data_IF_105403360456
#
_entry.id   IF_105403360456
#
_cell.length_a   1.000
_cell.length_b   1.000
_cell.length_c   1.000
_cell.angle_alpha   90.00
_cell.angle_beta   90.00
_cell.angle_gamma   90.00
#
_symmetry.space_group_name_H-M   'P 1'
#
loop_
_entity.id
_entity.type
_entity.pdbx_description
1 polymer ?
#
# COMPACT_ATOMS: atom_id res chain seq x y z
N UNK A 1 -15.94 20.83 -19.96
CA UNK A 1 -16.47 19.10 -20.76
C UNK A 1 -15.62 18.51 -21.55
N UNK A 2 -15.47 17.16 -21.15
CA UNK A 2 -15.11 15.98 -22.55
C UNK A 2 -13.48 15.59 -22.11
N UNK A 3 -13.27 15.34 -20.40
CA UNK A 3 -12.16 14.30 -20.52
C UNK A 3 -13.18 13.14 -19.89
N UNK A 4 -12.41 11.99 -20.51
CA UNK A 4 -12.98 10.32 -20.80
C UNK A 4 -12.03 9.66 -19.34
N UNK A 5 -12.19 9.34 -18.51
CA UNK A 5 -11.64 8.24 -17.46
C UNK A 5 -11.03 6.90 -18.59
N UNK A 6 -9.49 6.95 -18.93
CA UNK A 6 -8.77 5.52 -19.15
C UNK A 6 -8.89 4.38 -18.77
N UNK A 7 -9.51 3.90 -18.57
CA UNK A 7 -9.65 2.24 -17.75
C UNK A 7 -8.84 1.36 -18.86
N UNK A 8 -7.30 1.01 -18.21
CA UNK A 8 -6.20 0.27 -18.82
C UNK A 8 -6.67 -1.34 -18.34
N UNK A 9 -7.09 -1.50 -17.29
CA UNK A 9 -7.61 -3.29 -17.07
C UNK A 9 -8.63 -3.56 -16.02
N UNK A 10 -9.07 -4.36 -16.25
CA UNK A 10 -10.60 -4.68 -15.43
C UNK A 10 -10.36 -6.19 -14.67
N UNK A 11 -10.12 -6.94 -13.29
CA UNK A 11 -9.99 -7.58 -12.67
C UNK A 11 -11.53 -7.89 -11.79
N UNK A 12 -11.51 -9.72 -12.01
CA UNK A 12 -12.99 -9.93 -11.49
C UNK A 12 -12.62 -10.50 -9.87
N UNK A 13 -12.56 -10.28 -8.99
CA UNK A 13 -12.65 -10.47 -7.58
C UNK A 13 -13.44 -11.77 -7.42
N UNK A 14 -13.57 -12.80 -7.86
CA UNK A 14 -15.23 -13.79 -8.01
C UNK A 14 -15.45 -14.07 -6.65
N UNK A 15 -14.15 -15.17 -5.49
CA UNK A 15 -14.54 -14.51 -4.36
C UNK A 15 -15.43 -13.85 -3.51
N UNK A 16 -14.82 -12.42 -4.12
CA UNK A 16 -15.68 -10.86 -3.19
C UNK A 16 -16.84 -10.83 -3.96
N UNK A 17 -17.47 -11.40 -5.02
CA UNK A 17 -18.34 -11.16 -5.95
C UNK A 17 -18.14 -9.53 -6.52
N UNK A 18 -17.07 -8.80 -7.14
CA UNK A 18 -16.98 -7.98 -7.81
C UNK A 18 -15.74 -7.68 -8.66
N UNK A 19 -16.56 -6.91 -10.12
CA UNK A 19 -15.45 -6.57 -10.63
C UNK A 19 -14.72 -5.16 -10.45
N UNK A 20 -13.24 -4.97 -11.07
CA UNK A 20 -12.84 -3.76 -10.59
C UNK A 20 -12.02 -3.17 -11.81
N UNK A 21 -12.55 -2.02 -12.08
CA UNK A 21 -11.53 -1.31 -13.42
C UNK A 21 -10.35 -0.45 -12.76
N UNK A 22 -9.34 -0.83 -13.21
CA UNK A 22 -8.22 -0.15 -13.39
C UNK A 22 -7.84 0.80 -14.29
N UNK A 23 -7.43 1.97 -13.43
CA UNK A 23 -7.46 3.27 -14.43
C UNK A 23 -5.99 4.26 -14.52
N UNK A 24 -5.01 3.29 -13.78
CA UNK A 24 -3.71 3.56 -13.65
C UNK A 24 -3.00 2.48 -13.02
N UNK A 25 -1.08 2.64 -12.54
CA UNK A 25 -0.74 1.99 -12.26
C UNK A 25 -1.36 2.16 -10.55
N UNK A 26 -1.06 0.61 -10.08
CA UNK A 26 -2.28 0.27 -8.82
C UNK A 26 -0.90 -0.44 -8.05
N UNK A 27 -0.11 -0.16 -7.24
CA UNK A 27 0.91 -1.00 -6.34
C UNK A 27 0.11 -1.59 -5.22
N UNK A 28 0.23 -2.80 -5.33
CA UNK A 28 -0.39 -3.39 -4.05
C UNK A 28 0.66 -3.84 -3.14
N UNK A 29 1.83 -3.78 -3.67
CA UNK A 29 3.38 -3.88 -2.51
C UNK A 29 3.53 -2.43 -2.52
N UNK A 30 3.79 -2.37 -1.06
CA UNK A 30 4.61 -0.95 -1.04
C UNK A 30 6.10 -0.77 -0.87
N UNK A 31 7.13 -0.23 -1.02
CA UNK A 31 8.35 -0.34 -0.81
C UNK A 31 8.12 0.38 0.53
N UNK A 32 10.11 0.06 0.89
CA UNK A 32 9.89 0.75 1.98
C UNK A 32 10.66 2.67 1.83
N UNK A 33 10.77 3.32 2.37
CA UNK A 33 10.87 5.00 2.36
C UNK A 33 12.43 4.95 2.13
N UNK A 34 13.36 6.04 1.48
CA UNK A 34 15.39 6.00 1.07
C UNK A 34 15.50 5.81 3.10
N UNK A 35 14.32 6.50 3.94
CA UNK A 35 15.00 6.18 5.48
C UNK A 35 14.11 5.05 6.27
N UNK A 36 14.07 4.30 6.24
CA UNK A 36 13.20 2.94 6.85
C UNK A 36 13.01 3.06 8.52
N UNK A 37 11.98 3.52 9.25
CA UNK A 37 11.75 3.55 10.36
C UNK A 37 11.94 2.61 11.39
N UNK A 38 11.93 1.23 10.41
CA UNK A 38 13.01 0.04 10.63
C UNK A 38 14.32 0.58 11.70
N UNK A 39 15.22 1.14 10.99
CA UNK A 39 16.36 1.42 11.98
C UNK A 39 16.31 2.45 13.20
N UNK A 40 15.11 2.88 13.44
CA UNK A 40 15.07 3.31 14.56
C UNK A 40 13.58 2.57 15.52
N UNK A 41 14.06 1.64 15.41
CA UNK A 41 12.90 0.88 16.32
C UNK A 41 14.28 0.49 17.32
N UNK A 42 13.58 0.42 18.19
CA UNK A 42 14.81 -0.46 19.48
C UNK A 42 14.09 -0.94 20.72
N UNK A 43 14.44 -1.78 21.37
CA UNK A 43 13.94 -2.24 23.17
C UNK A 43 15.26 -1.15 24.22
N UNK A 44 14.59 -0.86 25.20
CA UNK A 44 15.07 -0.31 26.06
C UNK A 44 15.59 -1.33 26.94
N UNK A 45 16.32 -0.66 28.30
CA UNK A 45 16.74 -1.73 29.22
C UNK A 45 15.87 -2.37 30.38
N UNK A 46 14.29 -1.54 30.20
CA UNK A 46 13.30 -1.92 31.13
C UNK A 46 11.96 -2.94 30.26
N UNK A 47 12.94 -3.37 28.66
CA UNK A 47 11.87 -3.99 27.91
C UNK A 47 10.48 -3.20 26.96
N UNK A 48 10.77 -1.91 27.12
CA UNK A 48 10.07 -1.11 26.34
C UNK A 48 9.97 -0.53 24.91
N UNK A 49 9.55 -0.91 24.01
CA UNK A 49 10.08 -0.56 23.10
C UNK A 49 9.60 0.65 22.05
N UNK A 50 10.88 1.41 21.65
CA UNK A 50 10.82 2.52 20.88
C UNK A 50 10.50 2.73 19.93
N UNK A 51 10.26 4.06 18.80
CA UNK A 51 9.98 4.35 17.73
C UNK A 51 9.05 2.97 16.79
N UNK A 52 8.07 2.49 17.59
CA UNK A 52 6.77 1.92 16.70
C UNK A 52 5.54 2.33 17.03
N UNK A 53 5.35 3.48 17.56
CA UNK A 53 3.69 4.25 17.71
C UNK A 53 4.46 5.63 16.56
#
# INVERSE_FOLDING_TARGET
>A
TGWVLPVREVRASVGAGFIYPICGEMRTMPGLPTTPIAASIDIDVKGNILGLS
#
